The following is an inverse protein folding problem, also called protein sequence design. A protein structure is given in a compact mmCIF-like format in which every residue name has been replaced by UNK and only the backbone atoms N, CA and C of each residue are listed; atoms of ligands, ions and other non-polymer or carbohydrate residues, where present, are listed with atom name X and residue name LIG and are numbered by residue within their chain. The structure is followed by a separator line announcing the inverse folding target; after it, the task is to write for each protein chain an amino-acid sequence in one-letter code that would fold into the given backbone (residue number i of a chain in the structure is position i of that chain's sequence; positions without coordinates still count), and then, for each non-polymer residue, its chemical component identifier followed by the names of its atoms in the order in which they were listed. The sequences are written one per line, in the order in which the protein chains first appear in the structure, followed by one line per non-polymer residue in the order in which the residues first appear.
data_IF_221675839754
#
_entry.id   IF_221675839754
#
_cell.length_a   1.000
_cell.length_b   1.000
_cell.length_c   1.000
_cell.angle_alpha   90.00
_cell.angle_beta   90.00
_cell.angle_gamma   90.00
#
_symmetry.space_group_name_H-M   'P 1'
#
loop_
_entity.id
_entity.type
_entity.pdbx_description
1 polymer ?
#
# COMPACT_ATOMS: atom_id res chain seq x y z
N UNK A 1 1.95 22.81 -28.44
CA UNK A 1 2.30 23.75 -27.63
C UNK A 1 2.57 24.85 -27.84
N UNK A 2 3.69 25.16 -28.24
CA UNK A 2 4.12 26.29 -29.04
C UNK A 2 3.54 26.96 -29.85
N UNK A 3 3.29 26.30 -30.96
CA UNK A 3 2.59 26.23 -32.23
C UNK A 3 1.08 26.21 -32.12
N UNK A 4 0.15 25.94 -30.95
CA UNK A 4 -0.91 26.02 -30.65
C UNK A 4 -0.84 27.64 -29.79
N UNK A 5 0.46 27.96 -29.10
CA UNK A 5 -0.09 29.78 -28.34
C UNK A 5 0.10 30.53 -29.49
N UNK A 6 1.19 29.93 -30.47
CA UNK A 6 1.39 31.09 -31.67
C UNK A 6 -0.15 31.10 -32.34
N UNK A 7 -0.91 30.26 -32.74
CA UNK A 7 -2.25 30.03 -32.92
C UNK A 7 -3.55 31.32 -32.10
N UNK A 8 -3.01 30.74 -31.06
CA UNK A 8 -4.68 31.50 -30.28
C UNK A 8 -3.29 33.10 -29.79
N UNK A 9 -2.52 33.48 -30.24
CA UNK A 9 -1.99 34.38 -29.57
C UNK A 9 -1.58 35.79 -30.71
N UNK A 10 -1.34 37.00 -30.37
CA UNK A 10 -0.94 37.77 -30.90
C UNK A 10 1.24 37.89 -31.39
N UNK A 11 1.43 36.53 -31.12
CA UNK A 11 2.50 36.31 -31.06
C UNK A 11 3.02 35.50 -32.10
N UNK A 12 4.09 36.01 -33.41
CA UNK A 12 4.63 35.18 -34.43
C UNK A 12 5.49 34.47 -34.31
N UNK A 13 5.76 33.94 -32.83
CA UNK A 13 6.77 32.87 -32.98
C UNK A 13 7.14 32.33 -31.11
N UNK A 14 7.15 31.74 -30.88
CA UNK A 14 7.16 31.38 -29.37
C UNK A 14 8.25 29.95 -29.24
N UNK A 15 9.33 30.19 -28.66
CA UNK A 15 10.64 29.12 -28.47
C UNK A 15 9.75 27.74 -27.51
N UNK A 16 9.61 26.89 -27.40
CA UNK A 16 9.66 25.77 -26.19
C UNK A 16 10.16 26.01 -25.39
N UNK A 17 11.24 26.18 -25.23
CA UNK A 17 11.78 26.45 -23.80
C UNK A 17 11.29 27.76 -23.28
N UNK A 18 11.28 28.67 -24.12
CA UNK A 18 10.06 30.46 -23.36
C UNK A 18 8.72 29.32 -22.77
N UNK A 19 8.17 29.19 -23.78
CA UNK A 19 6.68 28.34 -23.00
C UNK A 19 6.76 27.37 -21.54
N UNK A 20 8.28 26.46 -21.78
CA UNK A 20 8.83 25.67 -20.74
C UNK A 20 8.97 26.59 -19.29
N UNK A 21 9.39 27.62 -19.57
CA UNK A 21 10.07 28.77 -18.66
C UNK A 21 8.96 29.37 -18.12
N UNK A 22 7.99 30.03 -18.74
CA UNK A 22 6.97 30.15 -18.49
C UNK A 22 5.64 29.68 -17.34
N UNK A 23 5.50 27.95 -17.89
CA UNK A 23 4.85 27.18 -17.41
C UNK A 23 5.48 26.94 -15.94
N UNK A 24 6.59 26.81 -15.85
CA UNK A 24 7.71 26.67 -14.57
C UNK A 24 7.67 27.63 -13.59
N UNK A 25 7.41 29.19 -13.96
CA UNK A 25 7.57 30.33 -13.15
C UNK A 25 5.98 30.74 -12.97
N UNK A 26 4.93 29.88 -13.31
CA UNK A 26 3.97 30.35 -13.02
C UNK A 26 3.25 29.22 -11.53
N UNK A 27 2.73 30.53 -10.84
CA UNK A 27 2.04 30.09 -9.42
C UNK A 27 1.42 28.75 -9.89
N UNK A 28 -0.09 29.10 -10.78
CA UNK A 28 -0.93 28.38 -11.02
C UNK A 28 -0.38 27.34 -11.96
N UNK A 29 -0.44 26.05 -12.24
CA UNK A 29 -0.59 24.68 -12.76
C UNK A 29 -1.37 23.78 -13.37
N UNK A 30 -2.25 24.31 -13.72
CA UNK A 30 -3.46 23.34 -14.00
C UNK A 30 -3.28 22.14 -14.74
N UNK A 31 -2.51 21.54 -14.90
CA UNK A 31 -2.13 20.44 -15.34
C UNK A 31 -1.49 19.67 -14.54
N UNK A 32 -1.36 20.16 -13.47
CA UNK A 32 -1.18 19.18 -12.56
C UNK A 32 -2.79 18.90 -11.38
N UNK A 33 -2.92 17.82 -10.89
CA UNK A 33 -4.13 17.35 -11.11
C UNK A 33 -3.53 16.25 -9.77
N UNK A 34 -3.71 17.30 -8.18
CA UNK A 34 -3.92 15.74 -7.20
C UNK A 34 -5.09 15.45 -6.87
N UNK A 35 -5.11 14.04 -6.32
CA UNK A 35 -6.08 13.49 -5.76
C UNK A 35 -5.93 13.78 -4.46
N UNK A 36 -7.03 14.48 -3.90
CA UNK A 36 -7.65 14.75 -2.25
C UNK A 36 -8.97 14.09 -2.10
N UNK A 37 -8.95 13.90 -0.75
CA UNK A 37 -10.15 13.44 -0.17
C UNK A 37 -10.18 14.71 1.31
N UNK A 38 -11.16 14.65 1.77
CA UNK A 38 -11.34 15.49 2.86
C UNK A 38 -12.53 14.73 3.73
N UNK A 39 -11.68 13.50 4.62
CA UNK A 39 -12.29 12.42 5.29
C UNK A 39 -13.37 13.30 6.43
N UNK A 40 -14.70 13.28 6.62
CA UNK A 40 -15.48 13.59 7.59
C UNK A 40 -14.57 13.33 8.93
N UNK A 41 -14.18 14.25 9.52
CA UNK A 41 -13.14 13.97 10.81
C UNK A 41 -14.54 14.04 12.04
N UNK A 42 -15.07 13.01 12.38
CA UNK A 42 -16.01 12.93 13.61
C UNK A 42 -15.25 12.26 14.30
N UNK A 43 -16.74 11.77 15.20
CA UNK A 43 -15.73 11.00 16.84
C UNK A 43 -15.01 9.79 16.64
N UNK A 44 -15.67 9.06 15.41
CA UNK A 44 -15.80 7.59 15.18
C UNK A 44 -14.36 7.59 14.56
N UNK A 45 -13.77 8.94 13.95
CA UNK A 45 -12.67 8.46 12.88
C UNK A 45 -11.44 9.04 14.07
N UNK A 46 -11.41 9.63 14.80
CA UNK A 46 -10.99 10.35 15.41
C UNK A 46 -10.62 8.89 16.49
N UNK A 47 -11.15 8.35 16.91
CA UNK A 47 -11.06 7.31 17.86
C UNK A 47 -10.67 6.00 16.85
N UNK A 48 -11.04 5.63 16.05
CA UNK A 48 -9.88 4.57 15.33
C UNK A 48 -8.93 4.60 14.60
N UNK A 49 -8.54 6.46 14.56
CA UNK A 49 -7.11 7.01 14.41
C UNK A 49 -6.33 6.71 15.26
N UNK A 50 -6.68 6.90 16.75
CA UNK A 50 -6.45 7.18 18.19
C UNK A 50 -5.60 6.06 17.88
N UNK A 51 -6.56 4.82 17.95
CA UNK A 51 -6.60 3.42 18.55
C UNK A 51 -5.46 2.59 17.59
N UNK A 52 -5.48 3.08 16.30
CA UNK A 52 -3.77 2.38 15.79
C UNK A 52 -2.60 2.97 16.17
N UNK A 53 -2.97 4.34 16.32
CA UNK A 53 -1.52 5.20 16.74
C UNK A 53 -1.13 4.86 17.97
N UNK A 54 -2.04 3.90 18.75
CA UNK A 54 -1.56 3.98 20.13
C UNK A 54 -0.77 2.68 20.00
N UNK A 55 -1.19 1.63 19.22
CA UNK A 55 -0.77 0.51 19.16
C UNK A 55 0.55 0.19 18.21
N UNK A 56 0.91 1.69 17.71
CA UNK A 56 2.02 1.68 16.88
C UNK A 56 3.28 2.74 17.82
N UNK A 57 2.35 3.00 18.62
CA UNK A 57 3.55 3.59 20.29
C UNK A 57 3.82 3.08 20.88
N UNK A 58 3.40 1.54 21.24
CA UNK A 58 3.35 0.40 22.34
C UNK A 58 4.64 0.17 22.22
N UNK A 59 5.07 -0.56 23.46
CA UNK A 59 6.56 -1.24 23.57
C UNK A 59 6.20 -2.86 22.38
N UNK A 60 7.25 -3.25 21.85
CA UNK A 60 6.81 -4.47 21.61
C UNK A 60 6.76 -5.75 22.38
N UNK A 61 5.63 -6.52 21.96
CA UNK A 61 5.33 -7.44 22.87
C UNK A 61 5.62 -8.97 22.15
N UNK A 62 6.06 -9.80 22.58
CA UNK A 62 5.61 -11.18 21.40
C UNK A 62 4.80 -12.09 21.45
N UNK A 63 4.27 -11.52 22.50
CA UNK A 63 2.64 -12.57 23.10
C UNK A 63 1.54 -11.81 22.31
N UNK A 64 1.69 -10.47 21.80
CA UNK A 64 0.59 -9.34 21.53
C UNK A 64 1.08 -8.92 20.07
N UNK A 65 1.42 -9.43 19.11
CA UNK A 65 2.36 -8.66 18.17
C UNK A 65 1.43 -8.05 17.51
N UNK A 66 1.89 -6.92 17.03
CA UNK A 66 0.51 -5.82 15.96
C UNK A 66 1.18 -6.07 14.83
N UNK A 67 0.68 -6.42 13.98
CA UNK A 67 0.03 -6.49 11.74
C UNK A 67 -0.13 -5.95 11.36
N UNK A 68 0.04 -5.08 10.38
CA UNK A 68 -0.39 -4.53 9.42
C UNK A 68 -0.80 -5.56 8.52
N UNK A 69 -1.76 -5.19 7.88
CA UNK A 69 -2.31 -6.03 6.74
C UNK A 69 -3.21 -5.60 5.59
N UNK A 70 -2.77 -5.44 4.20
CA UNK A 70 -3.72 -4.90 2.90
C UNK A 70 -3.52 -5.85 1.97
N UNK A 71 -4.05 -5.48 0.83
CA UNK A 71 -3.88 -6.20 -0.06
C UNK A 71 -3.78 -5.68 -1.45
N UNK A 72 -3.52 -5.92 -2.33
CA UNK A 72 -2.34 -4.95 -3.67
C UNK A 72 -3.07 -6.03 -4.72
N UNK A 73 -3.63 -5.67 -6.09
CA UNK A 73 -3.88 -6.43 -7.07
C UNK A 73 -2.55 -5.89 -7.94
N UNK A 74 -2.21 -7.02 -8.77
CA UNK A 74 -0.27 -6.90 -9.65
C UNK A 74 -1.42 -7.43 -11.27
N UNK A 75 -1.01 -6.51 -12.05
CA UNK A 75 -1.48 -7.40 -13.58
C UNK A 75 -0.36 -7.99 -13.76
N UNK A 76 -0.12 -9.24 -14.54
CA UNK A 76 0.99 -9.97 -14.94
C UNK A 76 1.02 -9.43 -16.57
N UNK A 77 2.19 -9.29 -16.90
CA UNK A 77 2.35 -8.60 -18.21
C UNK A 77 3.26 -9.28 -19.30
N UNK A 78 3.10 -10.02 -19.93
CA UNK A 78 4.20 -10.72 -20.46
C UNK A 78 4.86 -9.45 -21.70
N UNK A 79 5.90 -10.14 -21.95
CA UNK A 79 6.54 -9.28 -23.68
C UNK A 79 6.37 -9.66 -24.88
N UNK A 80 5.73 -8.85 -25.77
CA UNK A 80 5.69 -9.41 -26.91
C UNK A 80 6.75 -9.71 -27.86
N UNK A 81 7.87 -8.99 -27.73
CA UNK A 81 9.29 -8.90 -28.17
C UNK A 81 10.47 -8.88 -27.23
N UNK A 82 11.09 -9.67 -27.16
CA UNK A 82 12.35 -10.15 -26.19
C UNK A 82 13.17 -8.05 -26.23
N UNK A 83 13.45 -7.73 -24.93
CA UNK A 83 13.81 -6.54 -24.69
C UNK A 83 15.38 -6.81 -24.97
N UNK A 84 15.99 -5.47 -25.70
CA UNK A 84 17.48 -5.50 -26.09
C UNK A 84 17.82 -4.54 -24.63
N UNK A 85 18.96 -5.28 -24.44
CA UNK A 85 20.03 -5.13 -23.00
C UNK A 85 20.66 -4.37 -23.01
N UNK A 86 20.56 -3.80 -22.23
CA UNK A 86 21.52 -2.62 -21.97
C UNK A 86 23.19 -3.22 -22.34
N UNK A 87 23.78 -1.95 -22.82
CA UNK A 87 25.71 -1.92 -22.80
C UNK A 87 25.84 -0.97 -22.90
N UNK A 88 27.46 -1.01 -22.74
CA UNK A 88 27.93 0.42 -22.41
C UNK A 88 27.47 1.51 -23.35
N UNK A 89 27.35 2.94 -23.13
CA UNK A 89 26.63 3.55 -23.69
C UNK A 89 25.38 3.80 -24.72
N UNK A 90 24.47 2.54 -24.32
CA UNK A 90 23.14 2.31 -24.33
C UNK A 90 22.38 1.84 -23.46
N UNK A 91 20.88 2.19 -23.38
CA UNK A 91 20.40 2.15 -22.29
C UNK A 91 19.31 0.67 -22.84
N UNK A 92 18.74 0.22 -21.40
CA UNK A 92 17.73 -0.92 -21.92
C UNK A 92 16.53 -0.33 -22.94
N UNK A 93 16.33 -1.06 -23.85
CA UNK A 93 14.89 -0.54 -24.73
C UNK A 93 14.10 -1.98 -24.56
N UNK A 94 13.04 -1.87 -24.27
CA UNK A 94 11.44 -2.61 -24.20
C UNK A 94 10.83 -2.32 -25.39
N UNK A 95 9.80 -3.24 -25.25
CA UNK A 95 8.57 -3.09 -26.41
C UNK A 95 7.28 -2.06 -25.98
N UNK A 96 6.88 -0.94 -26.61
CA UNK A 96 5.59 -0.32 -26.09
C UNK A 96 4.42 -1.67 -25.97
N UNK A 97 4.26 -2.21 -26.67
CA UNK A 97 3.68 -3.55 -26.87
C UNK A 97 3.96 -4.21 -25.72
N UNK A 98 2.90 -5.07 -25.21
CA UNK A 98 2.54 -5.89 -23.99
C UNK A 98 1.75 -6.67 -24.29
N UNK A 99 1.65 -8.07 -23.62
CA UNK A 99 0.75 -9.08 -22.94
C UNK A 99 -0.11 -9.08 -21.65
N UNK A 100 -1.34 -8.72 -22.04
CA UNK A 100 -1.61 -9.09 -20.61
C UNK A 100 -2.14 -10.44 -20.52
N UNK A 101 -1.69 -11.41 -18.96
CA UNK A 101 -1.90 -12.49 -19.03
C UNK A 101 -2.19 -12.64 -17.54
N UNK A 102 -3.49 -11.60 -17.03
CA UNK A 102 -4.12 -11.92 -15.92
C UNK A 102 -3.73 -11.09 -14.86
N UNK A 103 -4.75 -11.01 -13.57
CA UNK A 103 -4.17 -10.18 -12.53
C UNK A 103 -3.78 -11.10 -11.31
N UNK A 104 -3.00 -11.06 -10.13
CA UNK A 104 -2.63 -11.95 -9.55
C UNK A 104 -3.62 -10.79 -7.95
N UNK A 105 -3.06 -11.19 -7.12
CA UNK A 105 -3.21 -10.13 -5.81
C UNK A 105 -2.42 -10.77 -4.72
N UNK A 106 -1.73 -9.66 -3.67
CA UNK A 106 -0.74 -9.47 -2.99
C UNK A 106 -1.41 -9.30 -1.64
N UNK A 107 -1.49 -10.74 -1.03
CA UNK A 107 -1.91 -9.77 0.50
C UNK A 107 0.02 -9.63 1.17
N UNK A 108 -0.41 -8.65 2.11
CA UNK A 108 1.06 -8.51 2.22
C UNK A 108 0.79 -8.04 4.18
N UNK A 109 1.52 -8.67 4.99
CA UNK A 109 1.76 -8.61 6.20
C UNK A 109 3.16 -7.80 6.59
N UNK A 110 2.73 -7.14 7.89
CA UNK A 110 3.93 -6.05 8.13
C UNK A 110 4.17 -6.14 9.48
N UNK A 111 4.94 -6.96 10.61
CA UNK A 111 5.10 -6.82 11.93
C UNK A 111 5.51 -5.28 12.25
N UNK A 112 4.80 -4.11 12.75
CA UNK A 112 4.74 -3.24 13.19
C UNK A 112 6.22 -2.82 13.93
N UNK A 113 6.94 -3.50 14.95
CA UNK A 113 7.95 -3.55 15.55
C UNK A 113 9.08 -4.23 15.58
N UNK A 114 9.15 -5.71 14.16
CA UNK A 114 10.09 -6.68 14.46
C UNK A 114 10.05 -6.33 13.03
N UNK A 115 11.46 -6.61 12.33
CA UNK A 115 11.42 -6.34 10.67
C UNK A 115 11.04 -7.58 10.33
N UNK A 116 9.70 -7.99 10.30
CA UNK A 116 8.74 -9.06 9.60
C UNK A 116 8.13 -8.36 8.77
N UNK A 117 8.26 -9.19 7.39
CA UNK A 117 6.79 -9.15 6.52
C UNK A 117 6.78 -10.89 6.19
N UNK A 118 5.43 -10.85 5.23
CA UNK A 118 4.82 -11.77 4.48
C UNK A 118 3.99 -11.38 3.78
N UNK A 119 4.27 -11.79 2.13
CA UNK A 119 3.89 -11.06 1.08
C UNK A 119 3.08 -12.96 0.75
N UNK A 120 1.80 -13.30 0.47
CA UNK A 120 0.87 -14.20 -0.26
C UNK A 120 0.64 -13.43 -1.34
N UNK A 121 0.94 -14.79 -2.81
CA UNK A 121 0.51 -14.18 -4.09
C UNK A 121 -0.80 -15.17 -4.06
N UNK A 122 -2.30 -14.67 -4.22
CA UNK A 122 -3.28 -15.04 -4.59
C UNK A 122 -3.52 -14.83 -6.11
N UNK A 123 -4.82 -15.60 -6.41
CA UNK A 123 -5.63 -15.85 -7.74
C UNK A 123 -6.50 -14.85 -7.31
N UNK A 124 -7.43 -14.88 -6.40
CA UNK A 124 -8.41 -13.68 -6.07
C UNK A 124 -8.23 -13.65 -4.48
N UNK A 125 -9.04 -12.29 -3.89
CA UNK A 125 -8.73 -11.55 -3.07
C UNK A 125 -10.28 -11.82 -2.26
N UNK A 126 -10.98 -12.82 -2.13
CA UNK A 126 -12.14 -13.37 -1.17
C UNK A 126 -12.18 -13.28 -0.24
N UNK A 127 -13.36 -13.44 0.44
CA UNK A 127 -13.17 -13.47 1.87
C UNK A 127 -12.98 -14.45 2.64
N UNK A 128 -12.51 -15.70 1.42
CA UNK A 128 -12.07 -16.86 1.89
C UNK A 128 -10.18 -16.99 1.74
N UNK A 129 -9.87 -16.15 1.06
CA UNK A 129 -8.25 -15.93 0.50
C UNK A 129 -7.93 -15.08 1.67
N UNK A 130 -8.84 -14.01 2.44
CA UNK A 130 -8.32 -13.20 3.77
C UNK A 130 -8.45 -14.09 4.80
N UNK A 131 -9.69 -15.01 5.10
CA UNK A 131 -9.41 -16.07 5.88
C UNK A 131 -8.46 -17.23 6.24
N UNK A 132 -8.03 -17.81 4.93
CA UNK A 132 -7.18 -18.09 4.89
C UNK A 132 -5.26 -17.50 5.34
N UNK A 133 -5.11 -16.52 4.82
CA UNK A 133 -4.42 -15.39 5.24
C UNK A 133 -4.46 -15.25 6.92
N UNK A 134 -5.51 -15.58 7.59
CA UNK A 134 -5.50 -14.77 8.71
C UNK A 134 -5.94 -16.54 9.51
N UNK A 135 -5.79 -17.23 9.01
CA UNK A 135 -5.61 -18.77 9.54
C UNK A 135 -3.56 -19.14 9.91
N UNK A 136 -2.88 -18.73 8.52
CA UNK A 136 -1.97 -18.62 8.06
C UNK A 136 -1.13 -17.83 9.35
N UNK A 137 -1.81 -16.20 9.47
CA UNK A 137 -0.79 -15.62 10.64
C UNK A 137 -0.85 -16.01 11.88
N UNK A 138 -2.05 -16.71 12.14
CA UNK A 138 -1.99 -17.62 13.71
C UNK A 138 -1.55 -18.87 13.72
N UNK A 139 -1.55 -19.72 12.85
CA UNK A 139 -1.06 -21.10 13.03
C UNK A 139 0.54 -21.43 12.61
N UNK A 140 0.87 -20.47 12.08
CA UNK A 140 2.62 -20.23 10.91
C UNK A 140 3.03 -19.54 11.65
N UNK A 141 2.88 -18.12 11.39
CA UNK A 141 3.55 -17.01 11.51
C UNK A 141 3.61 -16.56 13.19
N UNK A 142 2.19 -17.16 13.72
CA UNK A 142 2.60 -16.58 15.18
C UNK A 142 2.17 -17.24 16.52
N UNK A 143 2.08 -18.52 16.07
CA UNK A 143 1.87 -19.82 16.44
C UNK A 143 1.53 -20.04 18.43
N UNK A 144 2.62 -18.88 18.95
CA UNK A 144 3.03 -18.77 20.20
C UNK A 144 2.47 -17.37 20.77
N UNK A 145 1.81 -16.62 19.66
CA UNK A 145 1.21 -15.37 20.39
C UNK A 145 -0.05 -15.65 21.09
N UNK A 146 -0.75 -14.98 22.25
CA UNK A 146 -1.68 -15.05 22.64
C UNK A 146 -3.03 -14.22 21.88
N UNK A 147 -2.79 -13.47 21.65
CA UNK A 147 -3.38 -12.41 20.54
C UNK A 147 -2.65 -11.48 19.51
N UNK A 148 -3.00 -11.47 18.12
CA UNK A 148 -2.35 -11.08 17.31
C UNK A 148 -3.44 -9.85 16.84
N UNK A 149 -3.02 -8.53 17.34
CA UNK A 149 -3.78 -7.14 17.02
C UNK A 149 -3.55 -6.91 14.81
N UNK A 150 -4.05 -6.72 14.43
CA UNK A 150 -4.39 -6.90 12.70
C UNK A 150 -4.92 -5.56 12.65
N UNK A 151 -4.02 -4.90 12.17
CA UNK A 151 -4.71 -3.43 11.42
C UNK A 151 -4.79 -3.65 10.37
N UNK A 152 -6.10 -3.12 9.20
CA UNK A 152 -6.49 -3.55 8.71
C UNK A 152 -7.70 -2.49 7.66
N UNK A 153 -7.93 -2.23 6.29
CA UNK A 153 -8.83 -1.55 6.37
C UNK A 153 -10.44 -1.73 6.50
N UNK A 154 -11.48 -0.68 5.92
CA UNK A 154 -12.52 -1.34 6.04
C UNK A 154 -13.27 -2.00 4.82
N UNK A 155 -12.71 -2.97 4.22
CA UNK A 155 -12.95 -3.32 3.36
C UNK A 155 -13.64 -4.81 3.85
N UNK A 156 -15.24 -4.71 3.07
CA UNK A 156 -16.05 -6.07 2.86
C UNK A 156 -15.83 -7.30 3.71
N UNK A 157 -14.85 -8.01 2.61
CA UNK A 157 -14.09 -9.28 3.08
C UNK A 157 -13.24 -9.21 4.38
N UNK A 158 -12.95 -8.19 4.53
CA UNK A 158 -12.07 -8.02 5.78
C UNK A 158 -12.93 -8.03 7.22
N UNK A 159 -13.30 -9.22 7.38
CA UNK A 159 -14.76 -9.43 8.47
C UNK A 159 -14.43 -10.55 9.12
N UNK A 160 -15.08 -10.77 10.31
CA UNK A 160 -15.13 -11.27 11.69
C UNK A 160 -15.78 -12.69 10.70
N UNK A 161 -17.19 -12.08 9.87
CA UNK A 161 -17.63 -13.02 9.43
C UNK A 161 -17.29 -13.80 7.92
N UNK A 162 -16.21 -13.27 7.43
CA UNK A 162 -15.02 -14.32 6.68
C UNK A 162 -14.82 -15.33 7.07
N UNK A 163 -13.93 -15.43 8.46
CA UNK A 163 -13.75 -16.51 8.96
C UNK A 163 -14.80 -18.07 9.30
N UNK A 164 -16.14 -17.44 9.56
CA UNK A 164 -17.22 -18.48 9.63
C UNK A 164 -17.40 -18.78 8.05
N UNK A 165 -17.27 -18.37 7.10
CA UNK A 165 -17.84 -18.60 5.54
C UNK A 165 -16.74 -19.39 4.98
N UNK A 166 -15.13 -19.32 5.62
CA UNK A 166 -14.33 -20.46 5.15
C UNK A 166 -14.40 -21.39 5.76
N UNK A 167 -14.66 -21.31 7.54
CA UNK A 167 -13.99 -22.87 8.24
C UNK A 167 -15.44 -23.03 8.88
N UNK A 168 -15.36 -24.30 9.60
CA UNK A 168 -16.36 -24.44 10.55
C UNK A 168 -16.33 -23.47 11.42
N UNK A 169 -17.52 -24.04 12.21
CA UNK A 169 -17.90 -22.33 13.35
C UNK A 169 -16.70 -22.84 14.99
N UNK A 170 -16.16 -23.80 14.92
CA UNK A 170 -15.49 -24.32 16.28
C UNK A 170 -13.80 -23.96 15.50
N UNK A 171 -13.45 -23.98 14.28
CA UNK A 171 -12.19 -23.60 14.24
C UNK A 171 -12.37 -22.00 13.64
N UNK A 172 -13.61 -21.27 13.46
CA UNK A 172 -13.14 -20.16 13.62
C UNK A 172 -13.39 -18.96 14.50
N UNK A 173 -14.19 -19.91 15.77
CA UNK A 173 -13.93 -19.37 16.91
C UNK A 173 -12.72 -19.55 17.59
N UNK A 174 -11.87 -20.48 17.33
CA UNK A 174 -10.31 -20.56 17.34
C UNK A 174 -9.16 -19.71 17.40
N UNK A 175 -9.83 -19.36 15.99
CA UNK A 175 -8.67 -18.51 15.10
C UNK A 175 -9.26 -16.72 16.09
N UNK A 176 -10.66 -16.70 15.98
CA UNK A 176 -11.08 -15.10 16.61
C UNK A 176 -10.45 -15.03 18.02
N UNK A 177 -10.40 -15.78 18.39
CA UNK A 177 -10.20 -16.00 19.96
C UNK A 177 -7.91 -15.44 19.81
N UNK A 178 -7.76 -15.25 18.88
CA UNK A 178 -6.58 -15.22 19.12
C UNK A 178 -6.44 -14.10 18.04
N UNK A 179 -7.58 -13.49 17.61
CA UNK A 179 -7.03 -12.50 16.51
C UNK A 179 -8.04 -11.23 17.08
N UNK A 180 -7.08 -9.46 16.85
CA UNK A 180 -7.84 -8.27 17.54
C UNK A 180 -8.06 -7.71 16.20
N UNK A 181 -9.16 -7.07 15.62
CA UNK A 181 -9.18 -6.15 14.74
C UNK A 181 -9.35 -4.87 14.50
N UNK A 182 -7.92 -3.86 14.34
CA UNK A 182 -8.25 -2.88 14.28
C UNK A 182 -8.34 -2.01 13.53
N UNK A 183 -9.64 -1.28 12.67
CA UNK A 183 -9.17 -0.76 11.51
C UNK A 183 -9.19 0.40 11.50
N UNK A 184 -8.42 0.82 10.47
CA UNK A 184 -8.54 2.34 10.27
C UNK A 184 -9.93 3.29 9.74
N UNK A 185 -9.91 4.56 9.85
CA UNK A 185 -10.48 5.13 9.60
C UNK A 185 -11.28 5.39 8.03
N UNK A 186 -12.30 5.48 7.79
CA UNK A 186 -12.77 5.31 6.50
C UNK A 186 -11.92 6.42 5.58
N UNK A 187 -11.26 6.28 4.24
CA UNK A 187 -10.68 7.23 3.67
C UNK A 187 -9.46 7.74 4.36
N UNK A 188 -8.21 6.46 4.93
CA UNK A 188 -7.52 7.29 5.82
C UNK A 188 -6.72 5.53 5.70
N UNK A 189 -6.28 4.90 4.74
CA UNK A 189 -5.69 4.15 4.71
C UNK A 189 -4.57 3.98 4.44
N UNK A 190 -3.73 5.59 4.51
CA UNK A 190 -2.43 5.98 4.90
C UNK A 190 -1.76 5.98 6.33
N UNK A 191 -3.10 5.71 7.41
CA UNK A 191 -2.35 4.89 8.58
C UNK A 191 -2.29 3.64 8.64
N UNK A 192 -2.64 3.15 7.62
CA UNK A 192 -1.96 1.40 7.55
C UNK A 192 -0.55 1.34 7.12
N UNK A 193 0.28 1.14 8.08
CA UNK A 193 1.94 1.39 7.69
C UNK A 193 1.91 0.30 6.47
N UNK A 194 1.35 -0.85 6.40
CA UNK A 194 2.08 -1.95 5.43
C UNK A 194 1.79 -1.19 3.86
N UNK A 195 0.95 -0.03 3.71
CA UNK A 195 1.26 0.74 2.28
C UNK A 195 2.13 1.25 1.63
N UNK A 196 2.82 1.58 2.96
CA UNK A 196 4.81 1.83 2.59
C UNK A 196 5.10 0.45 2.21
N UNK A 197 5.25 -0.34 3.20
CA UNK A 197 5.60 -1.78 2.23
C UNK A 197 5.46 -2.11 0.85
N UNK A 198 4.23 -1.72 0.82
CA UNK A 198 3.52 -2.06 -0.91
C UNK A 198 4.12 -1.21 -1.67
N UNK A 199 4.15 0.14 -1.02
CA UNK A 199 5.00 1.21 -2.52
C UNK A 199 6.33 0.74 -2.83
N UNK A 200 7.09 0.07 -1.39
CA UNK A 200 8.60 -0.51 -1.72
C UNK A 200 8.86 -1.63 -2.42
N UNK A 201 7.34 -2.61 -2.51
CA UNK A 201 7.88 -3.62 -2.66
C UNK A 201 7.27 -3.68 -4.32
N UNK A 202 6.28 -2.69 -4.70
CA UNK A 202 6.28 -1.88 -5.82
C UNK A 202 7.49 -1.49 -7.01
N UNK A 203 8.03 -0.52 -6.38
CA UNK A 203 9.52 -0.02 -6.76
C UNK A 203 10.50 -0.78 -6.44
N UNK A 204 11.05 -2.01 -5.92
CA UNK A 204 11.79 -2.71 -5.63
C UNK A 204 12.20 -3.58 -6.00
N UNK A 205 10.53 -4.45 -6.45
CA UNK A 205 10.11 -5.71 -7.20
C UNK A 205 9.73 -5.87 -8.07
N UNK A 206 8.43 -5.13 -8.14
CA UNK A 206 7.12 -5.08 -9.21
C UNK A 206 7.42 -3.91 -10.50
N UNK A 207 8.56 -3.24 -10.55
CA UNK A 207 9.19 -1.71 -11.26
C UNK A 207 9.23 -2.62 -12.31
N UNK A 208 8.69 -3.69 -13.30
CA UNK A 208 9.27 -4.69 -14.30
C UNK A 208 7.91 -5.48 -14.71
N UNK A 209 7.92 -5.77 -16.00
CA UNK A 209 7.19 -6.52 -16.59
C UNK A 209 6.71 -8.09 -15.96
N UNK A 210 6.55 -8.72 -15.37
CA UNK A 210 6.69 -10.11 -14.69
C UNK A 210 5.23 -10.89 -15.43
N UNK A 211 5.56 -11.62 -16.25
CA UNK A 211 4.52 -12.48 -17.13
C UNK A 211 3.55 -13.56 -16.42
N UNK A 212 3.81 -13.99 -15.37
CA UNK A 212 3.20 -15.22 -14.73
C UNK A 212 3.21 -15.30 -13.31
N UNK A 213 2.16 -16.07 -12.77
CA UNK A 213 1.96 -16.27 -11.05
C UNK A 213 3.10 -16.67 -10.42
N UNK A 214 3.95 -18.06 -11.28
CA UNK A 214 5.12 -18.49 -10.75
C UNK A 214 6.54 -17.70 -10.67
N UNK A 215 6.91 -16.75 -11.31
CA UNK A 215 7.98 -16.06 -11.63
C UNK A 215 7.45 -14.71 -10.70
N UNK A 216 5.91 -14.48 -10.31
CA UNK A 216 6.00 -13.61 -9.30
C UNK A 216 6.23 -13.84 -8.13
N UNK A 217 6.04 -14.98 -7.78
CA UNK A 217 5.93 -15.60 -6.40
C UNK A 217 7.30 -15.71 -6.10
N UNK A 218 8.30 -15.83 -7.19
CA UNK A 218 9.76 -16.55 -6.98
C UNK A 218 10.38 -15.39 -6.83
N UNK A 219 10.14 -14.20 -7.26
CA UNK A 219 10.40 -12.85 -6.80
C UNK A 219 10.38 -12.19 -5.77
N UNK A 220 8.79 -12.18 -5.43
CA UNK A 220 9.19 -11.93 -4.58
C UNK A 220 9.45 -12.51 -3.06
N UNK A 221 9.33 -13.55 -3.50
CA UNK A 221 10.02 -14.52 -2.16
C UNK A 221 11.68 -14.01 -2.00
N UNK A 222 12.49 -13.91 -2.89
CA UNK A 222 13.66 -13.48 -3.06
C UNK A 222 14.03 -12.21 -2.10
N UNK A 223 12.81 -10.83 -2.69
CA UNK A 223 12.30 -9.89 -1.90
C UNK A 223 12.39 -9.78 -1.09
N UNK A 224 11.61 -10.39 -0.12
CA UNK A 224 10.62 -10.90 0.87
C UNK A 224 12.27 -11.53 2.09
N UNK A 225 12.56 -12.33 1.77
CA UNK A 225 14.13 -12.88 2.55
C UNK A 225 15.08 -12.27 2.68
N UNK A 226 15.44 -10.63 1.18
CA UNK A 226 16.31 -10.39 1.72
C UNK A 226 15.95 -9.33 2.95
N UNK A 227 14.73 -8.45 2.24
CA UNK A 227 14.03 -7.51 3.40
C UNK A 227 14.42 -7.81 4.75
N UNK A 228 13.65 -9.25 5.64
CA UNK A 228 13.81 -9.31 6.42
C UNK A 228 15.19 -10.09 6.89
N UNK A 229 16.40 -10.50 5.87
CA UNK A 229 17.61 -10.83 6.39
C UNK A 229 18.09 -9.42 6.80
N UNK A 230 18.10 -8.53 5.79
CA UNK A 230 18.28 -6.81 6.23
C UNK A 230 17.82 -5.91 7.25
N UNK A 231 16.93 -7.01 7.94
CA UNK A 231 16.07 -5.97 9.49
C UNK A 231 15.40 -5.04 8.80
N UNK A 232 15.46 -4.92 7.81
CA UNK A 232 14.55 -3.33 7.19
C UNK A 232 13.53 -3.01 7.79
N UNK A 233 13.13 -1.67 8.39
CA UNK A 233 11.68 -1.51 9.76
C UNK A 233 11.53 -0.01 8.72
N UNK A 234 10.46 0.05 9.16
CA UNK A 234 9.82 1.31 8.48
C UNK A 234 9.70 2.47 10.00
N UNK A 235 10.04 3.25 9.95
CA UNK A 235 10.31 4.08 10.91
C UNK A 235 8.69 5.27 11.03
N UNK A 236 7.23 4.90 11.76
CA UNK A 236 6.70 5.63 11.88
C UNK A 236 6.85 6.31 12.52
N UNK A 237 6.53 7.99 11.68
CA UNK A 237 6.53 9.52 12.37
C UNK A 237 5.11 9.86 13.09
N UNK A 238 4.43 9.63 12.77
CA UNK A 238 3.05 10.30 12.92
C UNK A 238 2.70 10.08 14.27
N UNK A 239 2.37 10.60 14.73
CA UNK A 239 1.63 10.52 16.84
C UNK A 239 0.68 10.93 16.72
N UNK A 240 -0.07 10.27 17.83
CA UNK A 240 -1.54 11.15 18.50
C UNK A 240 -1.39 12.31 18.98
N UNK A 241 -0.23 12.69 19.23
CA UNK A 241 -0.09 14.36 19.09
C UNK A 241 0.01 14.91 18.22
N UNK A 242 0.99 14.68 17.28
CA UNK A 242 0.62 15.33 15.75
C UNK A 242 -0.58 15.17 14.91
N UNK A 243 -1.24 14.06 15.52
CA UNK A 243 -2.63 14.02 14.65
C UNK A 243 -3.30 15.10 15.47
N UNK A 244 -3.42 14.77 16.55
CA UNK A 244 -4.66 16.18 17.14
C UNK A 244 -4.28 17.29 16.88
N UNK A 245 -3.23 18.09 16.88
CA UNK A 245 -2.15 19.00 16.90
C UNK A 245 -2.61 19.71 15.17
N UNK A 246 -2.76 18.72 14.26
CA UNK A 246 -3.44 18.60 13.10
C UNK A 246 -4.46 18.54 12.68
N UNK A 247 -5.52 18.11 13.26
CA UNK A 247 -7.49 18.50 13.73
C UNK A 247 -7.34 19.47 14.41
N UNK A 248 -7.15 20.13 15.16
CA UNK A 248 -7.16 20.80 15.82
C UNK A 248 -6.93 22.05 15.02
N UNK A 249 -6.34 22.16 14.14
CA UNK A 249 -6.10 23.65 13.09
C UNK A 249 -6.97 23.64 12.22
N UNK A 250 -7.76 22.41 11.74
CA UNK A 250 -8.58 22.08 10.58
C UNK A 250 -9.87 22.48 11.30
N UNK A 251 -10.46 22.72 12.99
CA UNK A 251 -11.28 23.04 13.11
C UNK A 251 -11.86 24.55 13.01
N UNK A 252 -10.55 25.11 13.00
CA UNK A 252 -10.04 27.00 12.36
C UNK A 252 -10.13 26.97 10.72
N UNK A 253 -10.31 26.34 10.16
CA UNK A 253 -10.23 26.72 8.62
C UNK A 253 -9.48 25.02 8.37
N UNK A 254 -10.83 24.57 7.17
CA UNK A 254 -10.64 23.31 6.52
C UNK A 254 -9.71 22.77 5.09
N UNK A 255 -8.80 22.64 5.80
CA UNK A 255 -7.74 22.09 4.77
C UNK A 255 -6.57 20.93 5.34
N UNK A 256 -6.82 19.61 5.23
CA UNK A 256 -5.76 18.47 5.38
C UNK A 256 -5.25 18.54 3.86
N UNK A 257 -3.86 18.72 4.00
CA UNK A 257 -2.87 18.11 3.12
C UNK A 257 -2.04 17.47 3.43
N UNK A 258 -2.33 15.87 2.46
CA UNK A 258 -1.41 14.47 2.14
C UNK A 258 -0.42 15.37 1.40
N UNK A 259 0.60 15.35 1.46
CA UNK A 259 2.03 15.69 0.84
C UNK A 259 2.49 13.27 0.89
#
# INVERSE_FOLDING_TARGET
MADELVRLTEHDNISRETVRRRLTENELKPWRKDMWCIPQVDGEFVARMEDVLDLYAEAPDPKRPVVCFDESPTQLIGEVRQPIKAEPGQIERYDCEYKRNGTANLFVFLDVHRPWRKVKVTDSRTAVDFAACMQELVDVHFPKAERIRVVLDNLSTHSVGALYQAFPPDQARRLLRRLEFHYVPKHASWLNMVEIEIGVLRCQCLDRRIDNPQHLISEIAVWERQRNTSRARIKWMFTTQKARAKMGRGRAGAHFFVS
#
